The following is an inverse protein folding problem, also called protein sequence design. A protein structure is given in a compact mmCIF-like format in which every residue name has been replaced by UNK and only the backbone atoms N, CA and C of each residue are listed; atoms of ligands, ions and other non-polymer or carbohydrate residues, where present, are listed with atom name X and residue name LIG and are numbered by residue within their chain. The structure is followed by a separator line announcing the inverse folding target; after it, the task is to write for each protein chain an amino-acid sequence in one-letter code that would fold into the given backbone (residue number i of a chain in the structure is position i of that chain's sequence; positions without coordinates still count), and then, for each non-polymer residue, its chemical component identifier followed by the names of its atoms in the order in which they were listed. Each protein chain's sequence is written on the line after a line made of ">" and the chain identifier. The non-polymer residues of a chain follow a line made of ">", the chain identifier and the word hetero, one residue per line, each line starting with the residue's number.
data_IF_933572040548
#
_entry.id   IF_933572040548
#
_cell.length_a   1.000
_cell.length_b   1.000
_cell.length_c   1.000
_cell.angle_alpha   90.00
_cell.angle_beta   90.00
_cell.angle_gamma   90.00
#
_symmetry.space_group_name_H-M   'P 1'
#
loop_
_entity.id
_entity.type
_entity.pdbx_description
1 polymer ?
#
# COMPACT_ATOMS: atom_id res chain seq x y z
N UNK A 1 40.44 -6.37 -12.26
CA UNK A 1 39.88 -5.44 -11.53
C UNK A 1 38.53 -5.80 -11.57
N UNK A 2 38.05 -5.58 -10.24
CA UNK A 2 36.63 -5.73 -9.97
C UNK A 2 35.14 -6.57 -10.50
N UNK A 3 35.19 -7.92 -10.18
CA UNK A 3 34.12 -8.73 -9.75
C UNK A 3 33.33 -9.02 -8.43
N UNK A 4 33.14 -8.36 -7.52
CA UNK A 4 33.05 -8.21 -6.09
C UNK A 4 31.97 -6.97 -5.93
N UNK A 5 30.54 -7.16 -5.98
CA UNK A 5 29.28 -6.84 -5.30
C UNK A 5 28.62 -6.99 -6.23
N UNK A 6 27.65 -7.84 -6.21
CA UNK A 6 26.05 -8.37 -6.78
C UNK A 6 25.49 -8.99 -5.71
N UNK A 7 25.38 -8.38 -4.16
CA UNK A 7 24.40 -8.83 -3.34
C UNK A 7 24.21 -10.31 -3.35
N UNK A 8 25.09 -11.21 -2.49
CA UNK A 8 24.46 -12.61 -1.79
C UNK A 8 23.72 -12.03 -0.79
N UNK A 9 22.47 -11.78 -0.86
CA UNK A 9 21.39 -11.80 0.40
C UNK A 9 21.22 -12.90 0.50
N UNK A 10 21.97 -13.73 2.09
CA UNK A 10 21.99 -14.78 2.11
C UNK A 10 20.64 -15.47 2.26
N UNK A 11 19.71 -16.62 1.67
CA UNK A 11 18.99 -17.23 1.55
C UNK A 11 19.32 -17.84 2.80
N UNK A 12 18.50 -17.64 4.19
CA UNK A 12 18.44 -18.41 5.45
C UNK A 12 18.40 -20.17 4.76
N UNK A 13 19.43 -21.13 4.89
CA UNK A 13 19.18 -22.21 4.81
C UNK A 13 18.29 -22.86 5.23
N UNK A 14 17.82 -23.42 3.98
CA UNK A 14 16.16 -24.79 4.35
C UNK A 14 16.13 -25.44 5.63
N UNK A 15 17.75 -26.42 5.79
CA UNK A 15 17.41 -26.82 7.58
C UNK A 15 17.28 -26.01 8.58
N UNK A 16 17.55 -24.63 8.24
CA UNK A 16 17.42 -23.90 9.58
C UNK A 16 15.42 -23.77 9.64
N UNK A 17 14.80 -23.35 8.43
CA UNK A 17 13.60 -23.18 8.47
C UNK A 17 12.65 -24.74 8.60
N UNK A 18 12.95 -25.70 7.91
CA UNK A 18 12.24 -27.25 8.76
C UNK A 18 12.80 -27.14 9.98
N UNK A 19 14.19 -26.97 10.60
CA UNK A 19 14.26 -27.14 12.21
C UNK A 19 13.25 -26.20 12.87
N UNK A 20 13.18 -25.12 12.84
CA UNK A 20 12.17 -23.83 13.19
C UNK A 20 10.83 -24.57 12.97
N UNK A 21 10.49 -25.17 12.13
CA UNK A 21 9.00 -25.67 12.18
C UNK A 21 8.56 -27.14 12.78
N UNK A 22 9.87 -27.83 12.65
CA UNK A 22 9.94 -29.23 13.88
C UNK A 22 9.86 -28.78 15.13
N UNK A 23 10.58 -27.75 15.61
CA UNK A 23 10.69 -27.11 16.92
C UNK A 23 9.31 -26.92 17.52
N UNK A 24 8.96 -26.16 16.54
CA UNK A 24 7.25 -25.21 16.81
C UNK A 24 6.50 -26.40 17.24
N UNK A 25 6.33 -27.72 15.88
CA UNK A 25 5.30 -28.28 16.32
C UNK A 25 5.81 -29.50 17.38
N UNK A 26 6.91 -29.54 17.80
CA UNK A 26 7.52 -30.38 19.10
C UNK A 26 6.17 -29.57 20.42
N UNK A 27 6.18 -28.20 20.82
CA UNK A 27 5.82 -27.55 21.66
C UNK A 27 4.85 -27.27 21.25
N UNK A 28 4.13 -26.96 20.00
CA UNK A 28 2.71 -26.79 19.99
C UNK A 28 2.33 -25.00 20.33
N UNK A 29 3.62 -24.35 19.66
CA UNK A 29 3.78 -22.81 20.03
C UNK A 29 3.66 -22.16 18.33
N UNK A 30 3.67 -21.00 17.60
CA UNK A 30 3.77 -20.86 16.71
C UNK A 30 5.06 -20.49 16.44
N UNK A 31 5.77 -20.53 15.17
CA UNK A 31 7.14 -20.65 14.52
C UNK A 31 7.83 -19.09 15.24
N UNK A 32 6.85 -17.96 15.36
CA UNK A 32 7.72 -16.94 15.91
C UNK A 32 7.96 -16.82 17.52
N UNK A 33 7.60 -17.75 17.97
CA UNK A 33 7.48 -18.07 19.40
C UNK A 33 8.39 -18.98 20.04
N UNK A 34 9.04 -19.53 18.72
CA UNK A 34 10.23 -20.93 18.89
C UNK A 34 11.87 -20.05 19.43
N UNK A 35 12.31 -20.59 20.33
CA UNK A 35 13.64 -19.70 20.89
C UNK A 35 14.71 -20.38 19.79
N UNK A 36 15.66 -19.50 19.75
CA UNK A 36 16.75 -19.27 18.97
C UNK A 36 17.04 -20.65 19.75
N UNK A 37 17.27 -20.76 21.08
CA UNK A 37 17.96 -22.01 21.60
C UNK A 37 17.34 -23.58 21.46
N UNK A 38 16.30 -23.63 21.04
CA UNK A 38 15.27 -24.43 20.76
C UNK A 38 15.53 -25.02 18.95
N UNK A 39 15.75 -23.90 17.98
CA UNK A 39 16.13 -24.05 16.46
C UNK A 39 17.81 -24.27 16.77
N UNK A 40 18.39 -23.88 17.62
CA UNK A 40 19.80 -24.47 17.52
C UNK A 40 20.12 -26.03 17.64
N UNK A 41 18.87 -26.53 18.95
CA UNK A 41 19.02 -28.01 19.09
C UNK A 41 18.15 -29.39 18.08
N UNK A 42 17.14 -28.22 17.48
CA UNK A 42 16.80 -29.20 16.88
C UNK A 42 17.36 -29.09 15.30
N UNK A 43 18.29 -28.31 14.81
CA UNK A 43 18.90 -28.22 14.11
C UNK A 43 20.54 -28.78 14.03
N UNK A 44 20.68 -29.40 15.18
CA UNK A 44 22.11 -30.26 15.45
C UNK A 44 23.12 -28.79 15.53
N UNK A 45 22.97 -27.47 16.09
CA UNK A 45 23.89 -26.73 15.55
C UNK A 45 23.98 -25.59 17.13
N UNK A 46 25.60 -25.07 17.33
CA UNK A 46 25.07 -24.16 18.54
C UNK A 46 24.50 -23.06 18.27
N UNK A 47 24.14 -22.72 19.27
CA UNK A 47 23.42 -21.32 18.90
C UNK A 47 23.84 -19.95 18.41
N UNK A 48 25.60 -19.92 18.58
CA UNK A 48 26.38 -18.86 17.86
C UNK A 48 26.17 -19.38 16.53
N UNK A 49 26.42 -20.71 15.99
CA UNK A 49 26.74 -20.90 14.52
C UNK A 49 24.98 -20.65 14.01
N UNK A 50 23.95 -20.62 14.95
CA UNK A 50 22.62 -20.06 14.38
C UNK A 50 22.83 -18.70 14.02
N UNK A 51 22.77 -18.16 14.75
CA UNK A 51 22.99 -16.54 14.99
C UNK A 51 23.72 -16.29 13.83
N UNK A 52 25.56 -16.72 13.40
CA UNK A 52 25.84 -16.36 12.12
C UNK A 52 25.54 -16.83 11.21
N UNK A 53 24.52 -18.09 11.11
CA UNK A 53 24.16 -18.18 9.80
C UNK A 53 22.64 -17.37 9.55
N UNK A 54 22.18 -16.72 10.45
CA UNK A 54 21.28 -16.04 10.40
C UNK A 54 21.56 -14.24 10.19
N UNK A 55 22.46 -13.98 9.60
CA UNK A 55 23.30 -12.48 9.77
C UNK A 55 23.13 -11.79 10.91
N UNK A 56 23.29 -12.50 12.15
CA UNK A 56 22.94 -11.73 13.49
C UNK A 56 21.55 -11.55 13.79
N UNK A 57 20.15 -11.70 13.17
CA UNK A 57 19.23 -11.74 13.52
C UNK A 57 18.16 -12.39 13.20
N UNK A 58 17.16 -13.16 14.32
CA UNK A 58 16.04 -13.87 13.55
C UNK A 58 15.11 -13.47 12.66
N UNK A 59 15.20 -11.64 12.13
CA UNK A 59 14.59 -11.46 11.34
C UNK A 59 14.25 -11.67 9.66
N UNK A 60 15.69 -12.26 9.19
CA UNK A 60 15.89 -13.07 8.45
C UNK A 60 15.36 -14.36 8.34
N UNK A 61 15.29 -15.07 9.13
CA UNK A 61 14.37 -16.37 9.04
C UNK A 61 13.12 -16.14 8.75
N UNK A 62 12.57 -15.19 10.09
CA UNK A 62 11.10 -15.07 9.77
C UNK A 62 10.91 -14.32 8.60
N UNK A 63 11.44 -13.32 7.76
CA UNK A 63 11.29 -13.23 6.77
C UNK A 63 11.36 -14.00 5.77
N UNK A 64 12.28 -15.43 5.29
CA UNK A 64 12.34 -16.33 4.96
C UNK A 64 10.93 -17.36 5.20
N UNK A 65 10.81 -17.61 6.28
CA UNK A 65 9.55 -18.41 6.69
C UNK A 65 8.25 -17.62 5.96
N UNK A 66 8.42 -16.61 5.80
CA UNK A 66 7.21 -15.59 5.35
C UNK A 66 7.23 -15.87 3.65
N UNK A 67 8.28 -15.61 3.38
CA UNK A 67 8.85 -16.07 2.09
C UNK A 67 8.33 -17.45 1.43
N UNK A 68 8.48 -18.78 2.24
CA UNK A 68 7.97 -19.85 2.05
C UNK A 68 6.52 -20.20 2.48
N UNK A 69 5.47 -18.89 2.49
CA UNK A 69 4.27 -19.05 3.06
C UNK A 69 3.78 -19.80 4.25
N UNK A 70 4.71 -19.58 5.20
CA UNK A 70 4.54 -20.24 6.73
C UNK A 70 3.82 -18.95 7.38
N UNK A 71 2.65 -19.47 7.96
CA UNK A 71 2.32 -18.91 9.06
C UNK A 71 2.86 -18.98 10.10
N UNK A 72 3.87 -18.10 11.15
CA UNK A 72 4.52 -18.05 11.93
C UNK A 72 3.81 -17.83 13.10
N UNK A 73 2.51 -17.21 13.18
CA UNK A 73 1.98 -16.71 14.68
C UNK A 73 2.73 -16.18 15.45
N UNK A 74 2.37 -16.07 16.69
CA UNK A 74 3.13 -14.84 17.33
C UNK A 74 2.61 -13.71 17.24
N UNK A 75 3.02 -12.44 18.28
CA UNK A 75 3.22 -11.16 18.61
C UNK A 75 3.52 -10.37 17.13
N UNK A 76 2.41 -9.41 15.97
CA UNK A 76 3.39 -9.01 15.11
C UNK A 76 4.65 -8.33 15.56
N UNK A 77 5.41 -7.69 14.32
CA UNK A 77 5.89 -6.54 15.65
C UNK A 77 5.45 -4.96 15.69
N UNK A 78 6.18 -4.61 16.58
CA UNK A 78 5.55 -3.42 16.95
C UNK A 78 5.10 -2.01 16.32
N UNK A 79 5.81 -2.20 15.00
CA UNK A 79 5.29 -1.24 13.32
C UNK A 79 4.56 -1.65 13.30
N UNK A 80 4.38 -2.60 12.44
CA UNK A 80 2.84 -3.74 11.59
C UNK A 80 1.82 -3.30 12.80
N UNK A 81 1.97 -3.24 14.51
CA UNK A 81 0.70 -3.57 14.88
C UNK A 81 0.28 -1.94 15.34
N UNK A 82 1.16 -1.22 15.32
CA UNK A 82 1.13 0.37 15.65
C UNK A 82 0.62 1.03 14.02
N UNK A 83 0.78 0.56 12.77
CA UNK A 83 0.00 1.03 11.46
C UNK A 83 -1.28 0.49 11.42
N UNK A 84 -1.59 -1.01 12.03
CA UNK A 84 -2.73 -1.49 11.78
C UNK A 84 -3.89 -1.22 12.47
N UNK A 85 -3.19 -0.76 13.96
CA UNK A 85 -3.97 0.51 15.46
C UNK A 85 -4.55 1.40 14.60
N UNK A 86 -3.46 2.27 14.32
CA UNK A 86 -3.73 3.76 13.55
C UNK A 86 -4.82 3.81 12.60
N UNK A 87 -4.58 3.07 11.41
CA UNK A 87 -5.48 2.59 10.57
C UNK A 87 -7.11 2.15 10.89
N UNK A 88 -6.85 1.42 11.65
CA UNK A 88 -8.23 1.14 12.23
C UNK A 88 -8.94 2.30 13.12
N UNK A 89 -7.92 3.07 14.06
CA UNK A 89 -8.40 4.34 14.79
C UNK A 89 -8.96 5.25 13.61
N UNK A 90 -8.25 5.44 12.54
CA UNK A 90 -8.50 6.61 11.13
C UNK A 90 -9.95 6.25 11.00
N UNK A 91 -10.04 4.60 10.64
CA UNK A 91 -11.27 4.58 9.80
C UNK A 91 -12.46 4.54 10.74
N UNK A 92 -12.53 4.45 12.55
CA UNK A 92 -13.49 4.78 13.13
C UNK A 92 -13.90 5.76 13.51
N UNK A 93 -12.73 6.53 13.23
CA UNK A 93 -12.86 7.89 14.25
C UNK A 93 -12.06 9.02 13.93
N UNK A 94 -11.57 9.19 12.64
CA UNK A 94 -11.11 10.25 12.15
C UNK A 94 -9.86 10.50 12.08
N UNK A 95 -9.40 11.29 11.59
CA UNK A 95 -7.47 11.03 11.27
C UNK A 95 -7.18 12.49 12.55
N UNK A 96 -8.03 13.05 12.71
CA UNK A 96 -7.31 13.99 14.34
C UNK A 96 -7.69 13.52 14.99
N UNK A 97 -7.96 12.39 15.42
CA UNK A 97 -8.44 11.53 16.53
C UNK A 97 -7.12 10.92 16.87
N UNK A 98 -5.89 10.85 16.14
CA UNK A 98 -5.14 9.40 16.33
C UNK A 98 -4.28 10.27 16.51
N UNK A 99 -3.56 9.65 18.47
CA UNK A 99 -2.90 10.18 18.76
C UNK A 99 -1.40 8.74 19.34
N UNK A 100 -0.50 8.99 19.81
CA UNK A 100 0.64 7.38 20.02
C UNK A 100 0.09 6.93 21.44
N UNK A 101 -0.53 7.82 22.28
CA UNK A 101 -1.24 6.92 23.64
C UNK A 101 -2.33 5.79 23.06
N UNK A 102 -3.03 6.05 22.27
CA UNK A 102 -4.50 5.55 21.73
C UNK A 102 -3.55 4.64 20.78
N UNK A 103 -2.99 4.62 20.65
CA UNK A 103 -2.12 3.82 19.60
C UNK A 103 -1.41 2.69 19.93
N UNK A 104 -0.63 2.92 20.96
CA UNK A 104 0.26 2.26 21.82
C UNK A 104 -0.85 1.30 22.81
N UNK A 105 -2.39 1.89 23.14
CA UNK A 105 -2.76 0.91 23.99
C UNK A 105 -3.93 0.08 22.54
N UNK A 106 -4.26 0.49 21.44
CA UNK A 106 -4.75 -0.42 20.46
C UNK A 106 -3.90 -1.63 20.01
N UNK A 107 -2.02 -0.86 19.52
CA UNK A 107 -1.09 -1.68 19.41
C UNK A 107 -0.60 -2.61 20.60
N UNK A 108 -1.16 -2.32 21.71
CA UNK A 108 -1.12 -3.07 23.21
C UNK A 108 0.87 -3.28 23.15
N UNK A 109 1.39 -2.01 22.79
CA UNK A 109 2.59 -1.56 23.18
C UNK A 109 3.01 -0.21 24.04
N UNK A 110 3.81 0.26 24.32
CA UNK A 110 4.20 1.42 25.09
C UNK A 110 4.37 2.27 24.46
N UNK A 111 4.05 3.57 24.89
CA UNK A 111 4.25 4.40 24.55
C UNK A 111 5.61 5.13 23.70
N UNK A 112 7.12 4.88 24.19
CA UNK A 112 8.37 4.82 24.46
C UNK A 112 8.44 3.92 23.14
N UNK A 113 8.00 2.38 23.07
CA UNK A 113 8.53 1.90 21.73
C UNK A 113 8.03 2.27 20.72
N UNK A 114 6.53 2.82 20.63
CA UNK A 114 6.17 3.93 19.32
C UNK A 114 6.92 4.88 18.93
N UNK A 115 7.83 5.65 19.77
CA UNK A 115 8.24 6.71 19.46
C UNK A 115 10.03 6.27 19.44
N UNK A 116 10.59 5.30 19.57
CA UNK A 116 11.74 4.34 19.39
C UNK A 116 11.69 3.90 17.93
N UNK A 117 10.31 3.56 17.46
CA UNK A 117 9.76 2.33 16.14
C UNK A 117 9.86 4.06 15.18
N UNK A 118 8.66 4.77 15.60
CA UNK A 118 8.61 5.88 14.43
C UNK A 118 9.21 7.24 14.51
N UNK A 119 10.06 7.65 15.52
CA UNK A 119 10.56 8.73 16.41
C UNK A 119 9.04 9.92 16.33
N UNK A 120 8.11 9.92 15.77
CA UNK A 120 6.89 10.85 16.08
C UNK A 120 5.63 10.54 15.22
N UNK A 121 4.89 11.53 15.83
CA UNK A 121 3.13 10.88 15.12
C UNK A 121 2.90 10.82 13.30
N UNK A 122 4.01 11.65 13.07
CA UNK A 122 3.84 12.09 11.48
C UNK A 122 4.31 11.18 10.83
N UNK A 123 5.41 10.53 11.22
CA UNK A 123 6.46 9.43 10.66
C UNK A 123 5.32 7.87 10.79
N UNK A 124 4.46 7.79 11.79
CA UNK A 124 3.65 7.04 11.70
C UNK A 124 2.46 6.92 10.72
N UNK A 125 1.80 7.87 10.94
CA UNK A 125 0.51 8.45 10.00
C UNK A 125 1.37 8.47 8.15
N UNK A 126 2.45 8.77 8.17
CA UNK A 126 3.22 8.37 6.88
C UNK A 126 3.16 6.97 6.94
N UNK A 127 3.46 6.16 7.40
CA UNK A 127 3.73 4.97 7.22
C UNK A 127 2.01 4.16 7.10
N UNK A 128 1.30 4.74 7.78
CA UNK A 128 -0.19 4.49 7.56
C UNK A 128 -0.90 4.81 5.94
N UNK A 129 -0.03 5.85 5.44
CA UNK A 129 -0.55 6.43 4.43
C UNK A 129 0.01 5.61 3.08
N UNK A 130 1.23 5.37 3.68
CA UNK A 130 1.75 4.26 2.93
C UNK A 130 1.23 3.22 2.49
N UNK A 131 0.81 2.39 3.43
CA UNK A 131 -0.20 0.95 3.56
C UNK A 131 -1.46 1.09 3.12
N UNK A 132 -2.04 2.28 3.33
CA UNK A 132 -3.42 2.11 2.89
C UNK A 132 -3.86 3.50 1.54
N UNK A 133 -3.11 3.72 1.10
CA UNK A 133 -2.99 4.57 0.27
C UNK A 133 -3.11 4.38 -0.86
N UNK A 134 -3.80 4.32 -2.16
CA UNK A 134 -3.86 3.91 -3.37
C UNK A 134 -2.31 3.87 -4.69
N UNK A 135 -1.72 5.55 -3.46
CA UNK A 135 -0.55 5.62 -4.45
C UNK A 135 -0.06 5.18 -5.05
N UNK A 136 0.27 4.43 -3.83
CA UNK A 136 1.64 3.29 -3.64
C UNK A 136 1.68 2.23 -4.93
N UNK A 137 0.19 1.68 -5.42
CA UNK A 137 -0.09 0.86 -6.14
C UNK A 137 0.00 1.21 -7.17
N UNK A 138 -0.57 2.66 -7.39
CA UNK A 138 -0.69 3.31 -9.02
C UNK A 138 0.79 4.09 -8.89
N UNK A 139 1.47 4.03 -8.33
CA UNK A 139 3.10 4.39 -8.55
C UNK A 139 3.42 3.15 -9.35
N UNK A 140 3.54 2.10 -8.60
CA UNK A 140 4.33 0.88 -8.89
C UNK A 140 3.93 0.66 -10.24
N UNK A 141 2.55 0.71 -10.50
CA UNK A 141 1.87 -0.41 -11.81
C UNK A 141 2.69 0.57 -12.93
N UNK A 142 2.67 2.27 -13.08
CA UNK A 142 2.97 3.00 -13.89
C UNK A 142 4.39 3.12 -14.28
N UNK A 143 5.22 2.85 -12.81
CA UNK A 143 6.86 2.44 -13.11
C UNK A 143 7.08 1.24 -13.94
N UNK A 144 6.25 0.00 -14.25
CA UNK A 144 6.63 -0.85 -14.62
C UNK A 144 5.82 -1.27 -16.65
N UNK A 145 6.20 -1.61 -17.54
CA UNK A 145 5.33 -1.97 -18.02
C UNK A 145 3.78 -1.85 -18.69
N UNK A 146 3.21 -1.00 -19.13
CA UNK A 146 1.68 -1.20 -19.55
C UNK A 146 1.31 -0.97 -20.65
N UNK A 147 -0.02 -1.46 -20.78
CA UNK A 147 -0.55 -1.86 -22.70
C UNK A 147 -1.09 0.13 -23.12
N UNK A 148 -1.48 0.17 -24.17
CA UNK A 148 -2.18 1.62 -24.46
C UNK A 148 -2.72 1.74 -23.21
N UNK A 149 -3.31 3.16 -23.89
CA UNK A 149 -4.08 3.96 -23.28
C UNK A 149 -5.51 3.69 -22.51
N UNK A 150 -5.75 2.99 -22.97
CA UNK A 150 -7.03 1.81 -22.60
C UNK A 150 -6.81 1.44 -21.59
N UNK A 151 -6.39 0.18 -21.88
CA UNK A 151 -5.66 -0.55 -21.09
C UNK A 151 -5.25 -0.16 -19.85
N UNK A 152 -4.95 1.13 -19.74
CA UNK A 152 -3.89 1.57 -18.93
C UNK A 152 -4.78 2.40 -17.35
N UNK A 153 -5.94 3.48 -18.80
CA UNK A 153 -7.12 4.01 -17.98
C UNK A 153 -7.50 2.97 -17.45
N UNK A 154 -7.96 1.62 -17.55
CA UNK A 154 -8.86 1.02 -17.05
C UNK A 154 -8.20 -0.17 -16.00
N UNK A 155 -7.21 -0.27 -15.86
CA UNK A 155 -6.47 -0.94 -14.85
C UNK A 155 -6.03 0.50 -13.69
N UNK A 156 -6.04 1.22 -13.76
CA UNK A 156 -5.53 2.22 -12.97
C UNK A 156 -7.07 2.93 -11.87
N UNK A 157 -8.56 2.74 -12.73
CA UNK A 157 -9.87 2.49 -12.69
C UNK A 157 -9.89 1.13 -11.24
N UNK A 158 -9.70 0.36 -11.94
CA UNK A 158 -9.55 -0.92 -11.16
C UNK A 158 -8.70 -0.45 -9.58
N UNK A 159 -7.53 -0.21 -9.75
CA UNK A 159 -6.88 0.23 -8.65
C UNK A 159 -7.35 1.25 -7.54
N UNK A 160 -8.05 2.04 -8.34
CA UNK A 160 -8.75 3.31 -7.36
C UNK A 160 -10.09 2.64 -7.16
N UNK A 161 -10.37 1.71 -7.37
CA UNK A 161 -11.70 1.10 -6.79
C UNK A 161 -11.59 0.47 -5.69
N UNK A 162 -10.43 -0.60 -6.38
CA UNK A 162 -10.14 -1.55 -4.84
C UNK A 162 -9.20 -0.75 -3.37
N UNK A 163 -9.02 0.07 -3.76
CA UNK A 163 -8.22 0.92 -2.58
C UNK A 163 -9.69 1.67 -1.98
N UNK A 164 -10.86 1.97 -2.51
CA UNK A 164 -12.16 2.63 -1.86
C UNK A 164 -12.33 1.42 -0.87
N UNK A 165 -12.39 0.30 -1.39
CA UNK A 165 -13.26 -1.05 -0.70
C UNK A 165 -12.49 -1.84 0.38
N UNK A 166 -10.86 -0.95 0.55
CA UNK A 166 -10.16 -1.59 1.46
C UNK A 166 -10.23 -1.07 2.97
N UNK A 167 -10.35 -2.01 3.88
CA UNK A 167 -10.81 -1.89 5.05
C UNK A 167 -9.53 -2.24 6.31
N UNK A 168 -8.82 -1.04 7.01
CA UNK A 168 -9.57 0.17 7.53
C UNK A 168 -9.77 0.89 6.48
N UNK A 169 -10.83 1.69 6.36
CA UNK A 169 -11.47 3.34 5.34
C UNK A 169 -10.32 4.29 6.12
N UNK A 170 -9.05 4.06 5.66
CA UNK A 170 -8.13 5.38 5.96
C UNK A 170 -8.64 6.48 4.89
N UNK A 171 -8.31 6.43 3.57
CA UNK A 171 -8.36 7.54 2.44
C UNK A 171 -10.21 8.15 2.57
N UNK A 172 -11.32 7.42 2.67
CA UNK A 172 -12.52 7.97 2.51
C UNK A 172 -12.50 8.91 3.89
N UNK A 173 -12.06 8.37 5.41
CA UNK A 173 -11.65 9.14 6.68
C UNK A 173 -10.93 10.73 6.40
N UNK A 174 -9.97 10.48 5.31
CA UNK A 174 -8.65 11.53 5.51
C UNK A 174 -10.03 12.62 4.40
N UNK A 175 -10.59 11.95 3.19
CA UNK A 175 -11.23 12.87 2.84
C UNK A 175 -12.30 13.29 3.34
N UNK A 176 -12.72 13.37 4.46
CA UNK A 176 -14.03 13.80 5.15
C UNK A 176 -13.35 14.74 5.91
N UNK A 177 -12.13 14.63 6.77
CA UNK A 177 -11.69 15.82 7.54
C UNK A 177 -10.78 16.80 6.40
N UNK A 178 -10.55 16.58 5.02
CA UNK A 178 -10.01 17.47 3.95
C UNK A 178 -11.37 18.60 3.74
N UNK A 179 -12.71 17.61 3.70
CA UNK A 179 -13.81 18.27 3.19
C UNK A 179 -14.14 19.47 4.97
N UNK A 180 -14.23 18.85 6.08
CA UNK A 180 -14.33 19.19 7.42
C UNK A 180 -13.37 20.50 7.81
N UNK A 181 -12.31 20.29 7.89
CA UNK A 181 -11.25 21.00 8.25
C UNK A 181 -9.98 20.83 7.36
N UNK A 182 -10.03 22.01 6.33
CA UNK A 182 -8.54 21.33 5.38
C UNK A 182 -7.74 22.43 5.87
N UNK A 183 -7.75 23.39 6.58
CA UNK A 183 -6.01 23.96 7.56
C UNK A 183 -6.07 22.99 8.80
N UNK A 184 -6.19 22.34 9.40
CA UNK A 184 -5.43 20.96 10.05
C UNK A 184 -4.19 20.29 9.48
N UNK A 185 -3.24 20.45 10.68
CA UNK A 185 -2.02 20.10 10.49
C UNK A 185 -2.07 18.99 9.75
N UNK A 186 -2.95 17.72 10.87
CA UNK A 186 -2.49 16.45 9.96
C UNK A 186 -2.88 16.00 8.18
N UNK A 187 -4.27 17.11 7.83
CA UNK A 187 -4.64 16.92 6.46
C UNK A 187 -3.59 17.83 5.56
N UNK A 188 -2.78 19.07 6.30
CA UNK A 188 -1.64 19.31 5.32
C UNK A 188 -0.62 18.83 5.50
N UNK A 189 -0.14 18.00 6.61
CA UNK A 189 0.71 16.95 6.29
C UNK A 189 0.26 15.90 5.64
N UNK A 190 -0.66 15.12 5.29
CA UNK A 190 -1.23 14.02 4.30
C UNK A 190 -0.88 14.96 2.82
N UNK A 191 -1.23 15.98 2.61
CA UNK A 191 -1.06 16.10 1.07
C UNK A 191 0.39 16.25 0.71
N UNK A 192 0.98 17.21 2.01
CA UNK A 192 2.38 17.47 1.99
C UNK A 192 3.41 16.09 1.22
N UNK A 193 3.00 15.10 1.73
CA UNK A 193 3.26 13.92 1.71
C UNK A 193 2.34 13.08 0.26
N UNK A 194 1.59 13.25 -0.19
CA UNK A 194 0.95 12.54 -0.74
C UNK A 194 0.61 13.68 -2.08
N UNK A 195 0.72 14.18 -2.02
CA UNK A 195 0.48 15.54 -3.70
C UNK A 195 1.92 15.61 -4.22
N UNK A 196 3.26 15.04 -3.91
CA UNK A 196 4.48 14.73 -4.61
C UNK A 196 4.76 13.46 -5.42
N UNK A 197 4.06 12.39 -5.16
CA UNK A 197 3.70 11.12 -5.10
C UNK A 197 2.87 10.75 -6.41
N UNK A 198 1.99 11.89 -6.07
CA UNK A 198 0.85 11.56 -7.22
C UNK A 198 1.28 12.43 -8.41
N UNK A 199 1.88 13.37 -8.10
CA UNK A 199 2.86 14.24 -9.68
C UNK A 199 3.49 13.44 -10.23
N UNK A 200 4.50 12.49 -9.30
CA UNK A 200 5.56 11.81 -10.27
C UNK A 200 4.96 10.89 -10.90
N UNK A 201 3.68 10.15 -10.31
CA UNK A 201 3.28 8.92 -11.03
C UNK A 201 2.21 9.15 -11.68
N UNK A 202 1.38 9.71 -11.77
CA UNK A 202 0.33 9.49 -12.46
C UNK A 202 0.19 10.81 -13.13
N UNK A 203 0.15 12.17 -12.43
CA UNK A 203 0.95 13.16 -13.09
C UNK A 203 1.86 13.08 -14.52
N UNK A 204 2.78 12.47 -14.22
CA UNK A 204 3.87 12.57 -14.60
C UNK A 204 3.85 11.92 -16.03
N UNK A 205 2.52 10.54 -16.00
CA UNK A 205 2.11 9.77 -17.07
C UNK A 205 1.11 10.82 -17.76
N UNK A 206 -0.01 10.77 -17.24
CA UNK A 206 -0.77 11.67 -17.92
C UNK A 206 0.14 13.10 -19.02
N UNK A 207 0.94 13.75 -18.35
CA UNK A 207 1.68 14.66 -19.15
C UNK A 207 2.58 13.80 -20.28
N UNK A 208 2.85 12.75 -20.35
CA UNK A 208 3.18 11.83 -21.11
C UNK A 208 2.55 11.44 -22.60
N UNK A 209 1.28 11.14 -21.80
CA UNK A 209 0.21 11.25 -22.82
C UNK A 209 -0.09 12.20 -23.62
N UNK A 210 -0.15 13.32 -22.69
CA UNK A 210 -0.55 14.65 -23.55
C UNK A 210 0.77 15.12 -24.92
N UNK A 211 2.06 14.89 -24.56
CA UNK A 211 3.19 15.10 -25.47
C UNK A 211 2.92 14.37 -26.52
N UNK A 212 2.42 12.96 -26.30
CA UNK A 212 2.33 11.75 -27.54
C UNK A 212 1.40 12.10 -28.21
N UNK A 213 0.24 13.59 -27.96
CA UNK A 213 -0.80 13.09 -28.72
C UNK A 213 -2.04 12.36 -28.63
N UNK A 214 -1.69 11.56 -27.53
CA UNK A 214 -2.57 10.52 -27.08
C UNK A 214 -4.09 11.36 -26.28
N UNK A 215 -3.85 12.20 -25.33
CA UNK A 215 -5.04 13.24 -24.56
C UNK A 215 -4.70 14.59 -24.88
N UNK A 216 -6.15 14.81 -25.07
CA UNK A 216 -5.95 16.04 -24.95
C UNK A 216 -5.15 17.14 -24.00
N UNK A 217 -4.16 18.03 -24.32
CA UNK A 217 -3.54 19.05 -23.94
C UNK A 217 -4.56 19.49 -22.79
N UNK A 218 -4.57 19.61 -21.72
CA UNK A 218 -5.40 20.16 -20.69
C UNK A 218 -4.80 20.24 -19.29
N UNK A 219 -5.03 21.47 -18.68
CA UNK A 219 -4.40 21.95 -17.16
C UNK A 219 -4.11 20.13 -16.41
N UNK A 220 -3.00 19.92 -15.96
CA UNK A 220 -2.92 18.36 -15.74
C UNK A 220 -3.42 18.44 -13.70
N UNK A 221 -3.31 19.01 -13.42
CA UNK A 221 -4.62 18.82 -12.36
C UNK A 221 -5.98 18.83 -12.41
N UNK A 222 -6.55 19.22 -13.51
CA UNK A 222 -7.78 19.21 -14.27
C UNK A 222 -7.80 17.57 -14.74
N UNK A 223 -7.03 17.19 -15.63
CA UNK A 223 -7.04 16.21 -16.12
C UNK A 223 -7.06 14.98 -14.54
N UNK A 224 -6.13 15.07 -13.82
CA UNK A 224 -5.92 14.44 -12.37
C UNK A 224 -7.62 14.30 -11.67
N UNK A 225 -7.75 15.70 -11.71
CA UNK A 225 -9.37 15.81 -10.79
C UNK A 225 -10.98 14.65 -11.77
N UNK A 226 -10.61 14.99 -13.22
CA UNK A 226 -11.37 14.30 -14.08
C UNK A 226 -11.10 12.75 -14.19
N UNK A 227 -10.08 12.44 -14.02
CA UNK A 227 -10.06 11.17 -13.61
C UNK A 227 -10.32 10.14 -12.29
N UNK A 228 -9.56 11.11 -11.51
CA UNK A 228 -9.99 10.52 -10.39
C UNK A 228 -11.30 10.88 -9.37
N UNK A 229 -11.72 12.12 -9.75
CA UNK A 229 -13.00 12.39 -8.60
C UNK A 229 -14.31 11.91 -8.61
N UNK A 230 -14.60 11.45 -10.02
CA UNK A 230 -16.15 10.59 -10.16
C UNK A 230 -16.35 9.13 -9.41
N UNK A 231 -15.10 8.81 -9.41
CA UNK A 231 -14.62 7.36 -8.98
C UNK A 231 -15.12 7.33 -7.50
N UNK A 232 -13.83 8.35 -6.98
CA UNK A 232 -14.18 8.57 -5.80
C UNK A 232 -15.56 9.65 -5.14
N UNK A 233 -15.92 9.59 -5.62
CA UNK A 233 -17.38 10.32 -5.06
C UNK A 233 -18.12 9.14 -5.26
N UNK A 234 -18.30 8.50 -6.33
CA UNK A 234 -19.43 7.29 -6.21
C UNK A 234 -19.01 6.30 -4.81
N UNK A 235 -17.58 5.95 -4.69
CA UNK A 235 -17.18 4.92 -3.89
C UNK A 235 -17.57 5.60 -2.58
N UNK A 236 -17.15 6.82 -2.25
CA UNK A 236 -17.62 7.42 -0.91
C UNK A 236 -18.94 7.40 -0.47
N UNK A 237 -19.84 7.68 -1.72
CA UNK A 237 -21.32 7.58 -1.24
C UNK A 237 -22.11 6.03 -1.47
N UNK A 238 -21.44 5.42 -2.33
CA UNK A 238 -21.81 4.05 -2.10
C UNK A 238 -22.11 3.29 -1.07
N UNK A 239 -21.98 3.58 0.37
CA UNK A 239 -22.12 2.46 1.18
C UNK A 239 -23.28 3.25 2.04
N UNK A 240 -23.58 4.82 2.06
CA UNK A 240 -24.92 5.24 2.61
C UNK A 240 -25.99 5.07 1.02
N UNK A 241 -25.78 5.13 -0.04
CA UNK A 241 -26.59 4.46 -1.20
C UNK A 241 -27.44 3.76 -1.08
N UNK A 242 -26.08 2.44 -0.91
CA UNK A 242 -26.51 1.36 -0.37
C UNK A 242 -27.45 0.74 0.54
N UNK A 243 -27.59 1.85 1.68
CA UNK A 243 -28.94 1.63 2.53
C UNK A 243 -30.21 2.17 2.26
N UNK A 244 -30.11 3.29 1.31
CA UNK A 244 -31.25 3.95 1.20
C UNK A 244 -31.39 3.98 -0.20
N UNK A 245 -30.90 3.02 -1.59
CA UNK A 245 -31.29 3.31 -2.84
C UNK A 245 -30.39 2.52 -3.43
N UNK A 246 -30.19 0.84 -3.01
CA UNK A 246 -29.36 -0.12 -3.22
C UNK A 246 -29.82 -0.37 -4.69
N UNK A 247 -31.14 -0.49 -5.00
CA UNK A 247 -31.23 -0.74 -6.36
C UNK A 247 -31.20 -0.03 -7.37
N UNK A 248 -30.19 1.33 -7.29
CA UNK A 248 -29.69 1.93 -8.08
C UNK A 248 -28.37 1.96 -8.21
N UNK A 249 -27.65 0.71 -7.28
CA UNK A 249 -26.23 1.08 -7.31
C UNK A 249 -25.91 0.05 -8.56
N UNK A 250 -25.37 0.35 -9.09
CA UNK A 250 -24.38 -0.58 -10.20
C UNK A 250 -23.71 -1.31 -9.56
N UNK A 251 -22.96 -2.68 -10.28
CA UNK A 251 -21.76 -3.13 -9.72
C UNK A 251 -20.18 -2.53 -9.44
N UNK A 252 -19.54 -2.58 -8.84
CA UNK A 252 -18.10 -1.99 -8.58
C UNK A 252 -17.48 -1.96 -9.99
N UNK A 253 -17.48 -3.00 -11.42
CA UNK A 253 -16.71 -3.29 -12.20
C UNK A 253 -17.61 -2.45 -13.22
N UNK A 254 -19.13 -2.68 -13.41
CA UNK A 254 -19.84 -1.44 -13.94
C UNK A 254 -19.51 0.09 -13.50
N UNK A 255 -19.49 0.07 -12.46
CA UNK A 255 -18.96 1.62 -11.70
C UNK A 255 -17.32 1.89 -12.79
N UNK A 256 -16.55 1.28 -12.42
CA UNK A 256 -15.23 1.55 -13.00
C UNK A 256 -15.52 1.63 -14.73
N UNK A 257 -15.95 0.63 -15.13
CA UNK A 257 -15.82 0.28 -16.47
C UNK A 257 -16.16 1.88 -17.24
N UNK A 258 -17.70 2.30 -16.90
CA UNK A 258 -17.96 3.11 -17.45
C UNK A 258 -17.64 4.19 -16.84
N UNK A 259 -16.55 5.12 -15.32
CA UNK A 259 -15.65 6.22 -15.31
C UNK A 259 -14.78 5.95 -16.33
N UNK A 260 -14.26 4.80 -16.38
CA UNK A 260 -13.04 4.75 -17.40
C UNK A 260 -13.50 5.18 -18.61
N UNK A 261 -14.37 4.28 -19.40
CA UNK A 261 -14.88 4.81 -20.54
C UNK A 261 -15.33 6.63 -20.94
N UNK A 262 -15.90 7.11 -19.79
CA UNK A 262 -15.82 8.14 -19.44
C UNK A 262 -15.15 9.40 -20.02
N UNK A 263 -14.05 9.08 -18.90
CA UNK A 263 -12.62 9.75 -19.17
C UNK A 263 -12.35 9.59 -20.55
N UNK A 264 -11.90 8.38 -20.81
CA UNK A 264 -11.38 8.24 -22.48
C UNK A 264 -12.47 9.07 -23.28
N UNK A 265 -13.42 8.91 -23.69
CA UNK A 265 -13.89 9.83 -24.33
C UNK A 265 -13.71 11.19 -23.68
N UNK A 266 -14.14 11.80 -22.95
CA UNK A 266 -13.68 13.35 -22.68
C UNK A 266 -11.90 13.52 -23.20
N UNK A 267 -11.49 12.95 -23.06
CA UNK A 267 -9.65 12.82 -23.08
C UNK A 267 -8.91 12.69 -24.15
N UNK A 268 -9.43 11.43 -25.00
CA UNK A 268 -8.42 10.70 -25.79
C UNK A 268 -8.32 11.52 -27.44
N UNK A 269 -7.35 11.49 -28.01
CA UNK A 269 -7.43 12.07 -29.01
C UNK A 269 -7.19 10.52 -30.41
N UNK A 270 -7.96 10.69 -30.96
CA UNK A 270 -7.88 9.82 -32.49
C UNK A 270 -6.49 9.93 -32.54
N UNK A 271 -6.23 8.16 -32.88
CA UNK A 271 -5.08 7.93 -33.33
C UNK A 271 -5.07 8.56 -34.61
N UNK A 272 -4.00 9.82 -35.38
CA UNK A 272 -3.60 10.58 -36.54
C UNK A 272 -3.29 9.25 -37.29
N UNK A 273 -4.75 9.01 -38.71
CA UNK A 273 -4.40 7.91 -39.69
C UNK A 273 -2.75 8.47 -39.80
N UNK A 274 -2.04 7.74 -40.33
CA UNK A 274 -0.84 7.71 -40.75
C UNK A 274 -1.10 8.20 -42.24
N UNK A 275 -0.29 9.43 -42.56
CA UNK A 275 -0.31 9.52 -43.96
C UNK A 275 0.15 8.93 -44.58
N UNK A 276 -0.84 8.06 -45.67
CA UNK A 276 0.21 7.23 -46.54
C UNK A 276 0.88 8.24 -47.41
N UNK A 277 1.85 7.35 -47.97
CA UNK A 277 2.60 8.08 -48.75
C UNK A 277 1.62 7.66 -50.23
N UNK A 278 1.64 9.04 -51.15
CA UNK A 278 1.40 8.99 -52.39
C UNK A 278 2.06 8.40 -53.03
N UNK A 279 2.04 7.03 -53.73
CA UNK A 279 2.67 6.63 -55.20
C UNK A 279 2.83 7.89 -56.13
#
# INVERSE_FOLDING_TARGET
>A
MSRINESAIDCVPQEIVEATLRAAGARDVPPADVTLRDIAQEAGMSRSTLLRRLGGSRRSLDEALRAAGVDLGGRKPVKERAIAAAGALISEQGLGKVTFERVAAAAECSVPSLYVTFGGRDELLRAVFDRYSPIVDVEAFLAGPHGDLEATVHQLYRLLGDAMEREPRVLPALLAEVFARPGDASVQFAFQNLTPRMLAGLGQWLAAEVAAGRIRDLPLLLLIQQMVSPLLLHFLLRPVTGQVAAEYLTTKEEAVDTFAQAFLRAVALPVAAGVRPQE
#
